data_IF_204784919523
#
_entry.id   IF_204784919523
#
_cell.length_a   1.000
_cell.length_b   1.000
_cell.length_c   1.000
_cell.angle_alpha   90.00
_cell.angle_beta   90.00
_cell.angle_gamma   90.00
#
_symmetry.space_group_name_H-M   'P 1'
#
loop_
_entity.id
_entity.type
_entity.pdbx_description
1 polymer ?
#
# COMPACT_ATOMS: atom_id res chain seq x y z
N UNK A 1 -18.25 19.65 -15.57
CA UNK A 1 -17.17 20.27 -16.02
C UNK A 1 -17.04 21.24 -15.98
N UNK A 2 -17.71 22.34 -15.39
CA UNK A 2 -17.20 23.57 -14.68
C UNK A 2 -16.20 23.28 -13.37
N UNK A 3 -16.49 22.45 -12.53
CA UNK A 3 -15.86 22.30 -11.45
C UNK A 3 -13.91 21.94 -11.64
N UNK A 4 -13.72 21.14 -12.91
CA UNK A 4 -12.68 20.77 -13.11
C UNK A 4 -11.72 21.85 -13.91
N UNK A 5 -12.35 22.96 -14.52
CA UNK A 5 -11.66 24.13 -14.88
C UNK A 5 -11.29 24.96 -13.71
N UNK A 6 -12.13 25.23 -12.87
CA UNK A 6 -11.78 26.18 -11.33
C UNK A 6 -10.42 25.31 -10.93
N UNK A 7 -10.99 23.99 -10.78
CA UNK A 7 -9.91 23.48 -9.93
C UNK A 7 -8.19 23.74 -10.86
N UNK A 8 -8.47 23.28 -11.71
CA UNK A 8 -6.96 23.66 -12.73
C UNK A 8 -6.41 24.83 -12.70
N UNK A 9 -7.40 25.99 -12.87
CA UNK A 9 -7.47 27.57 -12.52
C UNK A 9 -6.20 27.61 -11.05
N UNK A 10 -6.71 27.55 -10.14
CA UNK A 10 -6.61 27.06 -9.13
C UNK A 10 -5.52 26.28 -8.68
N UNK A 11 -5.15 25.59 -9.28
CA UNK A 11 -3.93 24.87 -9.35
C UNK A 11 -2.44 25.79 -10.13
N UNK A 12 -2.92 25.89 -11.00
CA UNK A 12 -1.98 26.56 -12.07
C UNK A 12 -1.57 28.31 -11.14
N UNK A 13 -2.81 28.81 -10.67
CA UNK A 13 -2.05 29.85 -9.72
C UNK A 13 -1.45 29.54 -8.84
N UNK A 14 -1.43 28.69 -8.07
CA UNK A 14 -0.75 28.04 -6.71
C UNK A 14 0.86 27.75 -7.02
N UNK A 15 0.94 26.84 -8.35
CA UNK A 15 2.21 26.68 -9.03
C UNK A 15 2.67 28.05 -9.16
N UNK A 16 2.39 28.89 -10.10
CA UNK A 16 2.81 30.44 -10.28
C UNK A 16 3.21 31.42 -9.22
N UNK A 17 3.09 30.98 -7.98
CA UNK A 17 3.15 31.41 -6.82
C UNK A 17 4.54 30.86 -5.86
N UNK A 18 3.99 29.48 -6.33
CA UNK A 18 5.38 28.79 -5.49
C UNK A 18 6.38 28.95 -6.74
N UNK A 19 6.59 28.98 -7.88
CA UNK A 19 7.52 29.03 -8.49
C UNK A 19 8.07 30.97 -8.51
N UNK A 20 7.58 31.67 -8.27
CA UNK A 20 7.93 32.94 -8.41
C UNK A 20 8.91 33.24 -7.02
N UNK A 21 8.24 32.31 -5.63
CA UNK A 21 8.83 32.54 -4.32
C UNK A 21 10.32 31.47 -4.56
N UNK A 22 10.49 30.75 -5.24
CA UNK A 22 11.17 30.02 -5.37
C UNK A 22 12.22 30.69 -6.12
N UNK A 23 12.05 30.95 -7.42
CA UNK A 23 12.83 31.87 -8.08
C UNK A 23 13.50 33.60 -6.97
N UNK A 24 12.85 34.00 -6.68
CA UNK A 24 13.67 34.79 -5.86
C UNK A 24 13.85 34.08 -4.43
N UNK A 25 14.06 33.28 -3.73
CA UNK A 25 15.05 32.69 -2.90
C UNK A 25 15.99 31.83 -3.70
N UNK A 26 15.96 31.50 -4.83
CA UNK A 26 16.94 31.12 -5.07
C UNK A 26 18.11 31.99 -5.72
N UNK A 27 17.88 33.32 -6.51
CA UNK A 27 18.51 34.59 -6.67
C UNK A 27 19.12 35.06 -4.86
N UNK A 28 18.16 35.34 -4.07
CA UNK A 28 18.72 35.74 -2.90
C UNK A 28 19.73 34.36 -2.22
N UNK A 29 20.11 33.59 -2.55
CA UNK A 29 20.84 32.44 -2.57
C UNK A 29 22.27 32.51 -3.35
N UNK A 30 22.29 32.73 -4.61
CA UNK A 30 23.36 33.09 -5.32
C UNK A 30 24.45 33.53 -4.67
N UNK A 31 23.37 35.27 -3.86
CA UNK A 31 24.75 36.10 -3.50
C UNK A 31 25.22 35.56 -2.08
N UNK A 32 25.10 34.69 -1.69
CA UNK A 32 25.79 34.26 -0.33
C UNK A 32 26.35 32.91 -0.56
N UNK A 33 27.23 32.32 -1.33
CA UNK A 33 28.30 31.31 -1.70
C UNK A 33 29.14 30.81 -0.68
N UNK A 34 28.41 30.63 0.50
CA UNK A 34 29.11 29.49 1.65
C UNK A 34 28.43 28.87 2.53
N UNK A 35 28.31 27.52 1.65
CA UNK A 35 27.44 26.30 2.81
C UNK A 35 26.37 26.85 3.50
N UNK A 36 25.54 27.96 3.36
CA UNK A 36 24.03 27.88 3.98
C UNK A 36 23.45 27.47 2.80
N UNK A 37 22.78 26.67 2.84
CA UNK A 37 21.80 25.56 1.59
C UNK A 37 20.18 26.54 1.52
N UNK A 38 19.95 26.54 0.52
CA UNK A 38 18.80 27.66 0.13
C UNK A 38 17.53 27.58 0.84
N UNK A 39 17.46 26.70 2.12
CA UNK A 39 16.45 26.54 2.58
C UNK A 39 17.22 26.97 3.95
N UNK A 40 16.30 27.37 5.11
CA UNK A 40 16.79 27.72 6.43
C UNK A 40 16.60 26.34 6.90
N UNK A 41 17.46 26.36 8.20
CA UNK A 41 17.65 24.64 9.06
C UNK A 41 16.09 24.40 9.59
N UNK A 42 15.55 25.36 9.80
CA UNK A 42 13.95 25.28 10.44
C UNK A 42 13.03 24.60 9.37
N UNK A 43 12.75 25.11 8.08
CA UNK A 43 12.05 24.92 6.88
C UNK A 43 12.56 23.61 6.38
N UNK A 44 14.11 23.38 6.43
CA UNK A 44 14.40 21.90 6.46
C UNK A 44 13.82 20.88 7.33
N UNK A 45 14.18 21.22 8.45
CA UNK A 45 13.44 20.67 9.23
C UNK A 45 11.84 19.94 9.50
N UNK A 46 10.71 20.83 8.86
CA UNK A 46 9.65 20.83 8.12
C UNK A 46 9.56 20.18 7.12
N UNK A 47 9.98 20.45 6.15
CA UNK A 47 10.16 19.48 5.17
C UNK A 47 10.24 17.80 5.03
N UNK A 48 11.41 17.72 6.17
CA UNK A 48 11.11 16.18 6.32
C UNK A 48 10.27 15.27 6.73
N UNK A 49 9.97 16.45 7.99
CA UNK A 49 8.94 15.62 8.83
C UNK A 49 7.92 15.59 7.83
N UNK A 50 7.04 16.66 6.87
CA UNK A 50 5.99 16.42 6.21
C UNK A 50 6.50 15.35 4.98
N UNK A 51 7.31 14.69 4.37
CA UNK A 51 8.33 13.82 3.92
C UNK A 51 7.82 12.20 4.57
N UNK A 52 7.93 12.37 5.33
CA UNK A 52 8.10 11.23 6.76
C UNK A 52 6.55 10.69 6.93
N UNK A 53 5.61 12.02 7.01
CA UNK A 53 4.56 11.57 6.79
C UNK A 53 3.71 11.08 6.14
N UNK A 54 3.83 11.97 4.83
CA UNK A 54 3.78 11.57 3.39
C UNK A 54 4.05 10.28 3.18
N UNK A 55 4.94 9.53 3.76
CA UNK A 55 5.70 7.82 3.69
C UNK A 55 4.51 6.89 4.49
N UNK A 56 4.68 7.63 5.59
CA UNK A 56 3.94 7.01 6.79
C UNK A 56 2.58 6.95 5.78
N UNK A 57 1.76 8.17 5.37
CA UNK A 57 0.39 7.75 5.06
C UNK A 57 0.34 6.56 3.65
N UNK A 58 1.13 7.37 2.92
CA UNK A 58 1.68 5.93 1.80
C UNK A 58 1.77 4.44 1.56
N UNK A 59 2.49 4.40 2.88
CA UNK A 59 2.79 2.88 3.41
C UNK A 59 1.53 2.65 4.12
N UNK A 60 0.41 3.14 4.96
CA UNK A 60 -0.90 2.92 5.34
C UNK A 60 -1.81 2.18 4.33
N UNK A 61 -1.97 3.57 2.93
CA UNK A 61 -2.57 3.27 2.04
C UNK A 61 -2.06 2.03 1.29
N UNK A 62 -0.97 1.36 1.16
CA UNK A 62 -0.90 0.44 0.27
C UNK A 62 -0.94 -1.28 1.50
N UNK A 63 -0.93 -0.99 2.91
CA UNK A 63 -1.13 -1.83 3.74
C UNK A 63 -2.65 -2.33 3.70
N UNK A 64 -3.06 -1.41 3.32
CA UNK A 64 -4.96 -1.22 3.37
C UNK A 64 -5.40 -2.07 2.08
N UNK A 65 -4.22 -1.41 0.52
CA UNK A 65 -4.43 -2.34 -0.10
C UNK A 65 -4.31 -3.84 -0.68
N UNK A 66 -3.23 -4.00 0.11
CA UNK A 66 -2.57 -5.60 -0.09
C UNK A 66 -3.68 -6.44 0.76
N UNK A 67 -4.12 -5.63 2.07
CA UNK A 67 -5.05 -6.27 3.28
C UNK A 67 -6.79 -6.37 2.39
N UNK A 68 -6.95 -5.55 1.64
CA UNK A 68 -8.22 -5.84 0.73
C UNK A 68 -7.86 -6.99 -0.45
N UNK A 69 -7.08 -6.67 -1.29
CA UNK A 69 -6.73 -7.57 -1.89
C UNK A 69 -6.31 -9.15 -1.44
N UNK A 70 -5.92 -9.56 -0.40
CA UNK A 70 -5.79 -10.27 0.28
C UNK A 70 -7.12 -11.20 0.68
N UNK A 71 -8.10 -9.79 0.95
CA UNK A 71 -9.46 -10.67 1.33
C UNK A 71 -10.26 -11.29 0.26
N UNK A 72 -9.83 -10.48 -0.88
CA UNK A 72 -10.95 -10.68 -2.32
C UNK A 72 -9.91 -11.92 -2.70
N UNK A 73 -8.50 -12.43 -2.64
CA UNK A 73 -8.17 -13.81 -2.81
C UNK A 73 -8.46 -14.58 -2.22
N UNK A 74 -8.95 -14.82 -0.60
CA UNK A 74 -9.46 -15.38 0.38
C UNK A 74 -10.59 -15.74 0.03
N UNK A 75 -11.96 -15.00 -0.56
CA UNK A 75 -13.05 -15.11 -1.13
C UNK A 75 -12.81 -16.08 -2.33
N UNK A 76 -12.14 -15.55 -3.08
CA UNK A 76 -12.01 -15.98 -4.45
C UNK A 76 -11.46 -18.14 -4.35
N UNK A 77 -10.76 -18.10 -3.42
CA UNK A 77 -10.50 -19.27 -3.22
C UNK A 77 -10.54 -20.16 -2.18
N UNK A 78 -11.58 -19.71 -1.47
CA UNK A 78 -12.33 -20.34 -0.36
C UNK A 78 -13.99 -20.84 -1.24
N UNK A 79 -14.65 -19.82 -2.21
CA UNK A 79 -15.61 -19.91 -2.48
C UNK A 79 -17.18 -19.87 -1.73
N UNK A 80 -18.20 -20.38 -1.84
CA UNK A 80 -19.59 -20.72 -1.23
C UNK A 80 -18.99 -22.18 -0.17
N UNK A 81 -19.51 -21.67 0.79
CA UNK A 81 -19.92 -23.29 2.01
C UNK A 81 -20.49 -23.69 0.96
N UNK A 82 -20.16 -25.24 1.06
CA UNK A 82 -21.22 -26.51 0.40
C UNK A 82 -22.22 -26.58 1.50
N UNK A 83 -23.48 -26.82 0.53
CA UNK A 83 -24.46 -27.05 1.78
C UNK A 83 -24.44 -28.55 2.12
N UNK A 84 -25.24 -28.73 3.59
CA UNK A 84 -25.17 -29.22 4.64
C UNK A 84 -26.42 -29.87 4.87
N UNK A 85 -27.68 -29.47 4.83
CA UNK A 85 -29.01 -29.42 5.26
C UNK A 85 -29.87 -29.96 4.11
N UNK A 86 -29.83 -29.97 3.11
CA UNK A 86 -30.40 -30.32 2.09
C UNK A 86 -30.12 -31.01 0.90
N UNK A 87 -29.22 -32.46 1.73
CA UNK A 87 -27.91 -33.15 0.90
C UNK A 87 -28.21 -34.34 1.49
N UNK A 88 -28.41 -35.52 0.07
CA UNK A 88 -28.49 -36.88 0.70
C UNK A 88 -27.23 -37.71 1.82
N UNK A 89 -27.46 -38.75 2.51
CA UNK A 89 -26.69 -38.60 3.26
C UNK A 89 -24.85 -39.43 2.63
N UNK A 90 -25.15 -39.95 1.50
CA UNK A 90 -23.65 -40.76 0.46
C UNK A 90 -23.16 -39.43 -0.27
N UNK A 91 -23.82 -38.04 -0.53
CA UNK A 91 -23.33 -36.78 -0.67
C UNK A 91 -23.11 -35.90 0.09
N UNK A 92 -23.45 -36.15 1.53
CA UNK A 92 -22.56 -35.42 2.76
C UNK A 92 -21.64 -35.73 2.92
N UNK A 93 -21.43 -37.79 2.93
CA UNK A 93 -20.08 -38.31 2.76
C UNK A 93 -19.02 -38.12 2.29
N UNK A 94 -19.27 -37.64 0.70
CA UNK A 94 -18.91 -37.39 -0.62
C UNK A 94 -17.52 -36.04 -0.29
N UNK A 95 -18.72 -34.65 0.46
CA UNK A 95 -18.16 -33.69 0.62
C UNK A 95 -17.38 -33.66 1.81
N UNK A 96 -17.44 -34.34 3.27
CA UNK A 96 -16.51 -34.29 3.85
C UNK A 96 -15.34 -35.17 3.14
N UNK A 97 -15.14 -36.06 2.96
CA UNK A 97 -14.20 -36.73 1.61
C UNK A 97 -13.23 -35.71 0.91
N UNK A 98 -14.29 -35.00 0.27
CA UNK A 98 -13.55 -33.82 -0.69
C UNK A 98 -12.65 -32.85 0.69
N UNK A 99 -13.47 -32.50 1.58
CA UNK A 99 -12.81 -31.46 2.23
C UNK A 99 -11.69 -31.99 3.27
N UNK A 100 -11.92 -32.67 3.38
CA UNK A 100 -10.42 -33.58 4.47
C UNK A 100 -9.38 -33.57 3.20
N UNK A 101 -9.38 -34.25 1.85
CA UNK A 101 -8.32 -34.59 0.96
C UNK A 101 -7.72 -32.84 0.72
N UNK A 102 -8.65 -31.80 0.42
CA UNK A 102 -8.13 -30.32 0.54
C UNK A 102 -7.68 -29.89 1.44
N UNK A 103 -8.03 -30.50 2.70
CA UNK A 103 -7.15 -29.73 4.00
C UNK A 103 -5.61 -30.32 4.03
N UNK A 104 -5.75 -31.38 3.46
CA UNK A 104 -4.12 -32.42 3.85
C UNK A 104 -3.34 -31.96 2.46
N UNK A 105 -3.97 -31.24 1.34
CA UNK A 105 -3.29 -30.61 0.59
C UNK A 105 -2.88 -29.34 0.82
N UNK A 106 -3.55 -28.49 1.08
CA UNK A 106 -3.05 -26.75 1.57
C UNK A 106 -2.53 -27.24 3.00
N UNK A 107 -2.44 -28.09 3.95
CA UNK A 107 -1.17 -28.14 4.94
C UNK A 107 0.04 -28.50 4.21
N UNK A 108 0.54 -29.23 3.27
CA UNK A 108 1.39 -29.89 2.73
C UNK A 108 2.16 -28.67 1.94
N UNK A 109 1.28 -27.83 1.30
CA UNK A 109 2.04 -26.38 0.36
C UNK A 109 1.83 -25.42 1.66
N UNK A 110 1.79 -25.31 2.90
CA UNK A 110 1.38 -24.44 3.94
C UNK A 110 3.25 -24.69 4.70
N UNK A 111 3.42 -25.93 4.43
CA UNK A 111 4.61 -26.66 4.89
C UNK A 111 5.54 -25.99 4.54
N UNK A 112 5.56 -26.23 2.82
CA UNK A 112 6.56 -25.76 2.03
C UNK A 112 6.95 -24.79 1.57
N UNK A 113 5.84 -23.62 1.98
CA UNK A 113 5.75 -21.78 2.16
C UNK A 113 6.85 -21.70 3.50
N UNK A 114 6.23 -22.20 4.57
CA UNK A 114 6.82 -21.77 5.55
C UNK A 114 8.02 -22.01 5.92
N UNK A 115 9.09 -23.45 5.02
CA UNK A 115 10.22 -23.95 5.33
C UNK A 115 10.97 -22.80 4.17
N UNK A 116 10.79 -22.34 3.39
CA UNK A 116 11.24 -21.26 2.23
C UNK A 116 11.58 -19.86 2.98
N UNK A 117 10.18 -20.04 3.90
CA UNK A 117 10.65 -18.13 4.52
C UNK A 117 11.63 -19.07 5.57
N UNK A 118 11.38 -19.52 6.51
CA UNK A 118 11.88 -19.83 7.35
C UNK A 118 13.55 -19.91 7.21
N UNK A 119 13.87 -20.40 5.45
CA UNK A 119 15.16 -20.01 5.25
C UNK A 119 15.60 -18.94 4.55
N UNK A 120 14.60 -18.46 3.78
CA UNK A 120 15.36 -16.94 3.76
C UNK A 120 15.21 -16.09 5.01
N UNK A 121 14.89 -16.28 5.96
CA UNK A 121 14.36 -15.45 7.49
C UNK A 121 16.18 -15.55 7.65
N UNK A 122 16.64 -16.90 7.78
CA UNK A 122 18.20 -17.11 8.25
C UNK A 122 19.07 -16.64 7.20
N UNK A 123 18.85 -16.56 5.96
CA UNK A 123 20.06 -15.99 5.02
C UNK A 123 19.60 -14.49 5.14
N UNK A 124 19.09 -13.74 5.49
CA UNK A 124 19.08 -11.92 5.67
C UNK A 124 19.71 -11.67 7.23
#
# INVERSE_FOLDING_TARGET
MADDEEKKKKQAETERKRAEVRARLEEASKAKKAKKGFMTPDRKKKLRLLLRKKAAEELKKEQERKAAERRRIIEERCGKPKDIENVSEEALKRVLRDYHSRICQLEDQKFDSEHIVKKKDYEV
#
